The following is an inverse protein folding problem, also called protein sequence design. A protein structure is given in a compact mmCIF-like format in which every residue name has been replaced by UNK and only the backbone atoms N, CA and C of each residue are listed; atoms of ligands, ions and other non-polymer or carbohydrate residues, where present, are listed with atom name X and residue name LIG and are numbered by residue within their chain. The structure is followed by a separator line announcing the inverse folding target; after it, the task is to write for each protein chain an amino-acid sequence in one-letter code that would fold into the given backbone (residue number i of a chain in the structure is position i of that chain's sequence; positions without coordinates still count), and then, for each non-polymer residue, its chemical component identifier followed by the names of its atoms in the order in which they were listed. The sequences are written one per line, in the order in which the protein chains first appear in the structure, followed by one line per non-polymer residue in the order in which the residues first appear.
data_IF_739430338300
#
_entry.id   IF_739430338300
#
_cell.length_a   1.000
_cell.length_b   1.000
_cell.length_c   1.000
_cell.angle_alpha   90.00
_cell.angle_beta   90.00
_cell.angle_gamma   90.00
#
_symmetry.space_group_name_H-M   'P 1'
#
loop_
_entity.id
_entity.type
_entity.pdbx_description
1 polymer ?
#
# COMPACT_ATOMS: atom_id res chain seq x y z
N UNK A 1 15.88 -26.41 15.49
CA UNK A 1 16.03 -25.50 14.10
C UNK A 1 14.96 -24.45 13.78
N UNK A 2 13.86 -24.74 14.14
CA UNK A 2 12.60 -24.08 13.90
C UNK A 2 12.61 -22.49 13.88
N UNK A 3 13.15 -22.39 14.97
CA UNK A 3 13.42 -21.54 16.24
C UNK A 3 14.43 -20.31 15.80
N UNK A 4 15.06 -20.84 14.86
CA UNK A 4 16.25 -19.95 13.79
C UNK A 4 15.51 -19.29 12.32
N UNK A 5 14.57 -19.66 12.16
CA UNK A 5 13.58 -19.58 10.60
C UNK A 5 12.70 -17.93 11.05
N UNK A 6 12.37 -18.19 11.88
CA UNK A 6 11.20 -16.76 12.34
C UNK A 6 11.97 -15.46 12.08
N UNK A 7 13.34 -15.42 12.90
CA UNK A 7 14.17 -14.50 13.22
C UNK A 7 14.91 -14.06 11.63
N UNK A 8 15.06 -15.30 10.79
CA UNK A 8 15.09 -14.67 9.67
C UNK A 8 14.39 -14.21 8.54
N UNK A 9 13.16 -14.95 8.64
CA UNK A 9 12.55 -14.55 7.96
C UNK A 9 11.84 -12.78 8.16
N UNK A 10 11.48 -12.44 9.58
CA UNK A 10 11.78 -11.07 10.41
C UNK A 10 13.02 -10.10 9.51
N UNK A 11 13.89 -10.66 9.69
CA UNK A 11 15.12 -10.19 9.50
C UNK A 11 15.17 -9.93 7.63
N UNK A 12 15.18 -10.65 6.53
CA UNK A 12 14.80 -10.50 5.13
C UNK A 12 13.67 -9.99 5.05
N UNK A 13 12.65 -9.70 5.86
CA UNK A 13 11.42 -8.54 5.06
C UNK A 13 11.17 -6.87 6.11
N UNK A 14 12.60 -7.22 6.68
CA UNK A 14 12.51 -5.91 7.38
C UNK A 14 12.27 -4.38 6.74
N UNK A 15 12.68 -4.33 5.61
CA UNK A 15 12.37 -3.76 4.48
C UNK A 15 10.62 -3.10 3.56
N UNK A 16 10.14 -4.20 4.08
CA UNK A 16 8.42 -4.02 4.14
C UNK A 16 7.92 -2.80 4.10
N UNK A 17 7.84 -2.53 5.58
CA UNK A 17 6.97 -1.02 6.25
C UNK A 17 7.61 0.17 5.07
N UNK A 18 9.46 0.03 5.13
CA UNK A 18 9.85 1.26 3.77
C UNK A 18 9.32 1.19 3.02
N UNK A 19 8.69 0.16 2.04
CA UNK A 19 7.75 0.34 0.61
C UNK A 19 6.35 0.19 1.19
N UNK A 20 6.32 -0.03 1.55
CA UNK A 20 4.03 -0.50 1.95
C UNK A 20 3.76 1.02 2.88
N UNK A 21 4.34 1.45 3.96
CA UNK A 21 3.91 2.85 4.75
C UNK A 21 3.96 3.84 3.52
N UNK A 22 5.19 4.20 2.92
CA UNK A 22 4.59 5.51 1.68
C UNK A 22 3.66 5.26 1.00
N UNK A 23 3.41 3.66 0.64
CA UNK A 23 2.69 3.20 -0.50
C UNK A 23 1.22 3.18 -0.07
N UNK A 24 0.95 3.41 1.27
CA UNK A 24 -0.53 3.23 1.82
C UNK A 24 -0.93 4.50 2.27
N UNK A 25 0.00 5.11 2.85
CA UNK A 25 0.11 6.55 3.12
C UNK A 25 0.02 7.64 1.99
N UNK A 26 0.52 7.71 0.80
CA UNK A 26 0.79 8.66 -0.14
C UNK A 26 0.26 7.70 -0.82
N UNK A 27 0.72 6.94 -2.12
CA UNK A 27 0.17 6.27 -3.34
C UNK A 27 -1.25 5.78 -3.03
N UNK A 28 -1.80 4.96 -2.26
CA UNK A 28 -3.16 4.58 -2.33
C UNK A 28 -3.50 5.91 -2.02
N UNK A 29 -3.58 6.75 -1.14
CA UNK A 29 -4.72 8.11 -0.56
C UNK A 29 -4.50 8.83 -2.65
N UNK A 30 -3.55 9.08 -2.89
CA UNK A 30 -3.48 10.07 -4.06
C UNK A 30 -4.32 9.54 -5.35
N UNK A 31 -4.08 8.25 -5.31
CA UNK A 31 -4.83 7.28 -6.69
C UNK A 31 -6.28 7.17 -6.22
N UNK A 32 -6.80 6.56 -5.18
CA UNK A 32 -8.64 6.98 -4.42
C UNK A 32 -8.50 8.00 -4.48
N UNK A 33 -8.33 8.89 -4.33
CA UNK A 33 -8.85 10.28 -3.85
C UNK A 33 -9.25 10.90 -5.89
N UNK A 34 -8.34 10.96 -6.28
CA UNK A 34 -8.19 10.99 -7.71
C UNK A 34 -9.18 10.65 -8.81
N UNK A 35 -9.10 9.09 -8.72
CA UNK A 35 -10.51 8.45 -9.18
C UNK A 35 -11.29 8.79 -8.30
N UNK A 36 -12.16 8.59 -7.65
CA UNK A 36 -13.13 9.18 -7.09
C UNK A 36 -13.22 10.21 -6.94
N UNK A 37 -12.60 11.40 -7.36
CA UNK A 37 -12.59 13.02 -7.56
C UNK A 37 -13.72 12.62 -8.51
N UNK A 38 -12.56 12.36 -9.87
CA UNK A 38 -13.24 12.34 -11.47
C UNK A 38 -14.52 11.36 -11.21
N UNK A 39 -14.90 10.30 -10.48
CA UNK A 39 -16.13 9.52 -10.64
C UNK A 39 -16.94 10.47 -10.34
N UNK A 40 -16.99 11.26 -9.47
CA UNK A 40 -18.26 12.13 -8.20
C UNK A 40 -18.24 13.24 -9.91
N UNK A 41 -17.33 13.64 -10.00
CA UNK A 41 -17.64 14.61 -11.26
C UNK A 41 -17.67 14.26 -12.69
N UNK A 42 -17.81 13.24 -12.86
CA UNK A 42 -18.64 12.97 -14.08
C UNK A 42 -19.73 13.08 -14.31
N UNK A 43 -20.08 13.97 -15.34
CA UNK A 43 -21.58 13.73 -15.68
C UNK A 43 -21.96 13.04 -16.59
N UNK A 44 -21.41 12.11 -16.50
CA UNK A 44 -21.54 10.68 -17.32
C UNK A 44 -22.32 9.67 -16.42
N UNK A 45 -23.72 9.55 -16.06
CA UNK A 45 -23.86 8.12 -15.65
C UNK A 45 -24.14 7.78 -17.29
N UNK A 46 -23.28 6.64 -17.25
CA UNK A 46 -23.93 5.74 -18.66
C UNK A 46 -25.29 4.25 -17.69
#
# INVERSE_FOLDING_TARGET
MATQFLPHILASTSYLPALFVPIIGWGVPAAVIAFLFLYIESEDIA
#
